data_IF_046074967262
#
_entry.id   IF_046074967262
#
_cell.length_a   1.000
_cell.length_b   1.000
_cell.length_c   1.000
_cell.angle_alpha   90.00
_cell.angle_beta   90.00
_cell.angle_gamma   90.00
#
_symmetry.space_group_name_H-M   'P 1'
#
loop_
_entity.id
_entity.type
_entity.pdbx_description
1 polymer ?
#
# COMPACT_ATOMS: atom_id res chain seq x y z
N UNK A 1 -9.77 -21.50 -15.35
CA UNK A 1 -9.40 -20.05 -15.05
C UNK A 1 -8.74 -19.10 -17.15
N UNK A 2 -9.57 -18.85 -17.58
CA UNK A 2 -8.91 -18.19 -19.27
C UNK A 2 -8.70 -16.58 -18.45
N UNK A 3 -7.57 -16.41 -18.65
CA UNK A 3 -6.69 -14.99 -18.05
C UNK A 3 -7.38 -13.80 -19.38
N UNK A 4 -8.74 -13.05 -19.38
CA UNK A 4 -8.87 -12.02 -20.45
C UNK A 4 -8.17 -11.10 -20.47
N UNK A 5 -7.66 -10.89 -21.12
CA UNK A 5 -6.68 -9.26 -21.59
C UNK A 5 -6.99 -7.97 -20.23
N UNK A 6 -8.60 -8.21 -20.21
CA UNK A 6 -9.38 -7.55 -19.41
C UNK A 6 -8.62 -7.47 -18.07
N UNK A 7 -8.76 -8.74 -17.81
CA UNK A 7 -8.61 -9.27 -16.37
C UNK A 7 -7.12 -8.78 -15.69
N UNK A 8 -5.96 -8.88 -16.94
CA UNK A 8 -4.78 -8.27 -16.43
C UNK A 8 -4.58 -6.56 -16.60
N UNK A 9 -5.39 -6.25 -17.26
CA UNK A 9 -5.65 -4.65 -16.95
C UNK A 9 -6.29 -4.71 -15.34
N UNK A 10 -7.14 -5.27 -15.21
CA UNK A 10 -8.17 -4.36 -13.87
C UNK A 10 -6.84 -4.78 -12.86
N UNK A 11 -6.05 -6.66 -12.84
CA UNK A 11 -5.07 -5.91 -11.59
C UNK A 11 -3.82 -4.97 -11.91
N UNK A 12 -3.55 -5.03 -13.22
CA UNK A 12 -2.53 -3.72 -13.23
C UNK A 12 -3.10 -2.19 -12.40
N UNK A 13 -4.06 -2.21 -12.66
CA UNK A 13 -4.87 -0.85 -12.21
C UNK A 13 -4.75 -0.77 -10.82
N UNK A 14 -5.65 -1.88 -9.96
CA UNK A 14 -5.67 -2.15 -8.47
C UNK A 14 -4.38 -2.74 -7.79
N UNK A 15 -3.59 -2.71 -8.70
CA UNK A 15 -1.61 -2.88 -8.25
C UNK A 15 -1.15 -1.39 -7.74
N UNK A 16 -1.31 -0.43 -9.12
CA UNK A 16 -1.10 0.73 -9.13
C UNK A 16 -1.63 1.67 -7.77
N UNK A 17 -3.07 1.82 -7.76
CA UNK A 17 -3.43 1.73 -6.54
C UNK A 17 -2.96 1.37 -5.23
N UNK A 18 -2.62 0.30 -4.47
CA UNK A 18 -2.27 -0.44 -3.75
C UNK A 18 -0.39 0.39 -3.39
N UNK A 19 -0.28 0.31 -4.34
CA UNK A 19 1.73 0.89 -4.45
C UNK A 19 1.35 2.07 -3.79
N UNK A 20 0.69 2.56 -4.48
CA UNK A 20 0.48 4.62 -4.27
C UNK A 20 0.11 4.44 -3.06
N UNK A 21 -1.06 4.14 -2.60
CA UNK A 21 -1.89 3.91 -1.27
C UNK A 21 -0.27 3.43 -0.36
N UNK A 22 0.29 2.85 -0.46
CA UNK A 22 1.14 2.31 0.53
C UNK A 22 2.45 3.67 0.56
N UNK A 23 2.80 3.72 -0.93
CA UNK A 23 3.77 4.94 -1.06
C UNK A 23 3.01 6.09 -0.16
N UNK A 24 2.27 6.38 -0.24
CA UNK A 24 1.84 7.83 0.56
C UNK A 24 2.07 7.07 1.90
N UNK A 25 1.24 6.55 2.49
CA UNK A 25 1.65 5.91 4.29
C UNK A 25 3.37 6.08 4.14
N UNK A 26 3.97 5.67 3.80
CA UNK A 26 5.64 4.89 4.48
C UNK A 26 5.98 6.44 3.96
N UNK A 27 5.75 7.47 2.45
CA UNK A 27 6.23 9.06 2.87
C UNK A 27 5.91 9.57 3.62
N UNK A 28 4.57 9.37 4.26
CA UNK A 28 4.38 10.09 5.68
C UNK A 28 5.24 10.11 7.50
N UNK A 29 5.37 8.46 6.75
CA UNK A 29 6.36 8.19 8.03
C UNK A 29 7.59 8.68 7.91
N UNK A 30 8.28 8.40 6.64
CA UNK A 30 9.21 8.89 6.70
C UNK A 30 9.39 10.75 6.71
N UNK A 31 8.70 11.47 6.33
CA UNK A 31 8.48 12.38 6.66
C UNK A 31 8.36 13.42 8.02
N UNK A 32 7.67 12.27 8.94
CA UNK A 32 7.54 12.52 10.18
C UNK A 32 8.79 12.35 11.35
N UNK A 33 9.30 11.21 10.77
CA UNK A 33 11.12 11.05 11.54
C UNK A 33 12.41 12.01 10.62
N UNK A 34 11.75 12.59 10.09
CA UNK A 34 12.62 13.80 9.27
C UNK A 34 11.99 15.17 9.49
N UNK A 35 11.27 15.32 10.20
CA UNK A 35 10.51 16.52 10.58
C UNK A 35 11.23 17.63 10.81
N UNK A 36 12.10 17.39 12.17
CA UNK A 36 13.46 18.24 12.74
C UNK A 36 14.96 18.45 12.33
N UNK A 37 14.71 17.42 10.94
CA UNK A 37 16.19 17.72 10.83
C UNK A 37 16.34 18.04 9.15
N UNK A 38 16.93 19.13 9.08
CA UNK A 38 17.86 20.30 7.72
C UNK A 38 18.09 19.03 7.16
N UNK A 39 18.90 18.50 7.52
CA UNK A 39 20.63 17.23 6.65
C UNK A 39 19.72 16.81 5.43
N UNK A 40 18.15 16.78 5.84
CA UNK A 40 17.44 15.53 4.74
C UNK A 40 16.68 15.93 3.98
N UNK A 41 16.69 17.49 3.76
CA UNK A 41 16.18 18.26 2.77
C UNK A 41 15.63 17.48 1.36
N UNK A 42 17.45 17.24 0.90
CA UNK A 42 17.49 16.65 -0.45
C UNK A 42 16.83 15.50 -0.84
N UNK A 43 16.84 14.92 0.30
CA UNK A 43 16.01 13.33 0.27
C UNK A 43 14.23 13.68 0.84
N UNK A 44 13.96 14.42 1.52
CA UNK A 44 12.75 14.65 1.46
C UNK A 44 12.33 15.30 0.13
N UNK A 45 13.02 16.32 -0.87
CA UNK A 45 12.89 17.10 -1.75
C UNK A 45 11.97 15.91 -3.01
N UNK A 46 13.26 14.27 -2.83
CA UNK A 46 13.03 13.34 -3.79
C UNK A 46 11.60 12.68 -3.45
N UNK A 47 11.58 12.43 -1.90
CA UNK A 47 10.53 11.36 -1.74
C UNK A 47 8.81 12.12 -2.44
N UNK A 48 9.31 13.54 -1.83
CA UNK A 48 7.93 14.67 -2.62
C UNK A 48 7.66 14.20 -3.64
N UNK A 49 8.53 14.07 -4.60
CA UNK A 49 8.64 13.90 -6.34
C UNK A 49 8.54 12.68 -6.41
N UNK A 50 8.45 11.10 -6.07
CA UNK A 50 8.55 10.02 -5.98
C UNK A 50 6.95 10.05 -5.73
N UNK A 51 6.44 10.80 -4.56
CA UNK A 51 4.85 10.25 -3.83
C UNK A 51 3.95 10.80 -5.35
N UNK A 52 4.12 12.00 -5.67
CA UNK A 52 3.76 12.49 -6.38
C UNK A 52 3.35 11.98 -7.96
N UNK A 53 4.67 11.24 -8.70
CA UNK A 53 4.76 10.33 -9.50
C UNK A 53 3.30 9.24 -9.09
N UNK A 54 3.45 8.33 -7.43
CA UNK A 54 3.08 7.38 -7.86
C UNK A 54 1.15 7.91 -7.16
N UNK A 55 1.07 8.97 -7.24
CA UNK A 55 -0.45 9.13 -6.56
C UNK A 55 -0.99 10.16 -8.22
N UNK A 56 0.05 10.56 -9.19
CA UNK A 56 -0.98 10.95 -10.23
C UNK A 56 -0.53 9.56 -11.46
N UNK A 57 -0.07 8.56 -10.88
CA UNK A 57 -0.46 6.95 -11.20
C UNK A 57 -1.46 6.29 -10.86
N UNK A 58 -1.71 6.76 -10.07
CA UNK A 58 -3.00 6.19 -8.83
C UNK A 58 -4.52 6.84 -9.64
N UNK A 59 -4.72 8.37 -9.52
CA UNK A 59 -5.35 9.09 -10.18
C UNK A 59 -5.47 8.58 -10.96
N UNK A 60 -4.56 8.48 -12.56
CA UNK A 60 -5.15 7.63 -13.85
C UNK A 60 -5.48 6.44 -13.73
N UNK A 61 -5.40 5.06 -12.84
CA UNK A 61 -5.51 3.92 -12.56
C UNK A 61 -6.86 4.37 -11.97
N UNK A 62 -7.40 4.89 -10.94
CA UNK A 62 -8.65 4.97 -10.01
C UNK A 62 -9.71 5.45 -11.80
N UNK A 63 -9.20 6.67 -12.01
CA UNK A 63 -10.57 7.03 -13.19
C UNK A 63 -10.41 5.57 -14.50
N UNK A 64 -9.24 5.01 -14.80
CA UNK A 64 -9.40 4.12 -15.74
C UNK A 64 -10.17 2.75 -15.38
N UNK A 65 -10.64 2.45 -13.51
CA UNK A 65 -11.26 1.55 -13.52
C UNK A 65 -12.75 1.18 -13.88
N UNK A 66 -13.34 2.11 -13.83
CA UNK A 66 -14.22 2.39 -14.29
C UNK A 66 -14.71 1.71 -15.74
N UNK A 67 -13.85 2.31 -16.50
CA UNK A 67 -14.24 1.96 -18.30
C UNK A 67 -13.58 0.75 -18.60
N UNK A 68 -12.52 0.03 -17.71
CA UNK A 68 -11.63 -1.18 -17.87
C UNK A 68 -12.50 -1.94 -17.70
N UNK A 69 -13.34 -2.00 -16.23
CA UNK A 69 -14.22 -2.90 -15.97
C UNK A 69 -15.86 -2.96 -16.87
N UNK A 70 -16.36 -1.80 -17.01
CA UNK A 70 -17.24 -1.71 -18.65
C UNK A 70 -16.88 -2.45 -19.68
N UNK A 71 -15.51 -2.34 -20.06
CA UNK A 71 -15.34 -3.44 -21.31
C UNK A 71 -15.32 -4.42 -21.02
N UNK A 72 -14.66 -5.56 -19.68
CA UNK A 72 -14.69 -6.64 -19.33
C UNK A 72 -15.89 -7.10 -19.20
N UNK A 73 -16.87 -6.42 -19.10
CA UNK A 73 -18.32 -6.95 -18.65
C UNK A 73 -19.15 -7.21 -20.20
N UNK A 74 -18.16 -5.60 -21.16
CA UNK A 74 -19.29 -5.99 -22.52
C UNK A 74 -18.89 -6.84 -23.33
N UNK A 75 -17.67 -7.56 -23.26
CA UNK A 75 -17.09 -8.57 -24.03
C UNK A 75 -17.26 -8.46 -25.63
N UNK A 76 -17.09 -7.13 -25.83
CA UNK A 76 -16.71 -6.15 -27.00
C UNK A 76 -15.55 -5.61 -27.34
N UNK A 77 -14.81 -6.22 -26.58
CA UNK A 77 -13.23 -5.49 -26.87
C UNK A 77 -12.92 -4.03 -26.23
N UNK A 78 -11.99 -3.03 -27.19
CA UNK A 78 -11.83 -1.89 -26.64
C UNK A 78 -13.29 -0.98 -26.84
N UNK A 79 -13.92 -1.13 -27.50
CA UNK A 79 -15.37 -0.85 -27.86
C UNK A 79 -15.83 -0.22 -26.37
N UNK A 80 -15.94 -1.42 -25.98
CA UNK A 80 -16.66 -1.18 -24.41
C UNK A 80 -16.04 -0.44 -23.26
N UNK A 81 -15.56 0.16 -23.25
CA UNK A 81 -14.51 1.03 -22.65
C UNK A 81 -15.73 2.17 -22.74
N UNK A 82 -16.27 2.47 -23.94
CA UNK A 82 -17.04 3.69 -24.43
C UNK A 82 -18.58 3.02 -24.07
N UNK A 83 -18.91 1.84 -24.08
CA UNK A 83 -20.16 1.53 -23.97
C UNK A 83 -21.36 1.98 -22.86
N UNK A 84 -21.88 3.13 -23.33
CA UNK A 84 -22.59 3.91 -22.36
C UNK A 84 -23.63 2.99 -21.43
N UNK A 85 -24.24 2.07 -21.91
CA UNK A 85 -24.58 1.41 -20.64
C UNK A 85 -23.96 0.60 -20.18
N UNK A 86 -23.08 -0.23 -20.23
CA UNK A 86 -21.92 -0.67 -19.74
C UNK A 86 -21.53 0.34 -18.69
N UNK A 87 -20.89 1.32 -19.31
CA UNK A 87 -20.51 2.25 -17.65
C UNK A 87 -21.28 2.77 -16.65
N UNK A 88 -22.79 2.93 -17.24
CA UNK A 88 -23.85 3.07 -16.20
C UNK A 88 -23.80 2.14 -15.08
N UNK A 89 -24.29 0.94 -15.87
CA UNK A 89 -23.61 -0.17 -14.82
C UNK A 89 -22.91 -0.28 -13.94
N UNK A 90 -21.57 0.05 -14.52
CA UNK A 90 -20.26 0.24 -13.39
C UNK A 90 -20.45 1.42 -12.39
N UNK A 91 -21.06 2.49 -12.78
CA UNK A 91 -20.95 3.74 -12.18
C UNK A 91 -22.11 4.03 -11.21
N UNK A 92 -22.90 2.61 -11.45
CA UNK A 92 -24.39 2.48 -10.47
C UNK A 92 -23.94 1.42 -9.62
N UNK A 93 -22.87 0.75 -9.59
CA UNK A 93 -22.26 -0.65 -8.61
C UNK A 93 -21.20 0.23 -7.42
N UNK A 94 -21.18 -0.72 -6.67
CA UNK A 94 -19.89 -0.71 -5.66
C UNK A 94 -18.64 -0.42 -6.45
N UNK A 95 -17.94 -0.09 -7.39
CA UNK A 95 -16.78 0.39 -7.99
C UNK A 95 -17.24 2.15 -8.19
N UNK A 96 -18.67 2.30 -8.81
CA UNK A 96 -18.82 3.95 -9.25
C UNK A 96 -18.52 4.39 -7.52
N UNK A 97 -19.42 4.01 -6.85
CA UNK A 97 -19.45 4.15 -5.47
C UNK A 97 -17.44 4.48 -4.77
N UNK A 98 -16.79 3.21 -4.89
CA UNK A 98 -15.13 3.56 -4.31
C UNK A 98 -14.68 4.89 -5.35
N UNK A 99 -14.97 4.83 -6.47
CA UNK A 99 -14.40 5.92 -7.68
C UNK A 99 -14.96 7.27 -6.59
N UNK A 100 -16.04 7.56 -6.71
CA UNK A 100 -16.62 8.62 -5.89
C UNK A 100 -15.78 9.08 -4.86
N UNK A 101 -15.57 8.50 -3.69
CA UNK A 101 -14.62 8.72 -2.58
C UNK A 101 -12.95 9.04 -3.25
N UNK A 102 -12.42 7.64 -4.14
CA UNK A 102 -11.20 7.54 -4.16
C UNK A 102 -10.31 8.92 -5.08
N UNK A 103 -11.08 8.93 -5.92
CA UNK A 103 -10.63 10.09 -7.02
C UNK A 103 -10.30 11.46 -6.61
N UNK A 104 -11.54 12.13 -5.42
CA UNK A 104 -11.76 13.28 -4.77
C UNK A 104 -10.29 13.15 -3.64
N UNK A 105 -10.15 12.10 -3.40
CA UNK A 105 -9.30 11.77 -2.41
C UNK A 105 -7.55 12.39 -3.36
N UNK A 106 -7.21 10.99 -3.65
CA UNK A 106 -6.16 11.19 -4.63
C UNK A 106 -6.10 12.69 -5.13
N UNK A 107 -7.12 13.26 -5.84
CA UNK A 107 -6.80 15.22 -6.08
C UNK A 107 -6.36 15.57 -5.13
N UNK A 108 -6.88 16.03 -4.07
CA UNK A 108 -6.06 16.09 -2.70
C UNK A 108 -5.14 15.91 -1.94
N UNK A 109 -4.89 14.63 -2.19
CA UNK A 109 -3.79 14.10 -1.79
C UNK A 109 -2.24 14.65 -2.59
N UNK A 110 -2.57 15.05 -3.85
CA UNK A 110 -1.58 15.37 -4.57
C UNK A 110 -1.66 16.93 -4.32
N UNK A 111 -2.73 17.92 -4.14
CA UNK A 111 -2.81 19.25 -3.40
C UNK A 111 -1.52 19.38 -2.49
N UNK A 112 -2.10 18.88 -1.28
CA UNK A 112 -1.27 18.54 -0.55
C UNK A 112 -0.24 18.64 -0.20
N UNK A 113 0.65 17.23 -1.28
CA UNK A 113 1.49 16.93 -1.32
C UNK A 113 2.70 17.87 -1.95
N UNK A 114 1.97 18.87 -2.94
CA UNK A 114 2.58 19.57 -3.63
C UNK A 114 2.88 21.35 -2.95
N UNK A 115 2.60 21.17 -1.47
CA UNK A 115 2.38 22.13 -0.66
C UNK A 115 3.45 21.51 0.57
N UNK A 116 4.26 20.55 0.31
CA UNK A 116 4.93 19.89 1.54
C UNK A 116 6.37 20.91 2.04
N UNK A 117 6.76 22.13 0.40
CA UNK A 117 7.89 23.02 1.15
C UNK A 117 7.73 24.20 2.12
N UNK A 118 6.42 24.32 2.20
CA UNK A 118 5.89 25.21 2.83
C UNK A 118 6.05 24.92 4.32
N UNK A 119 6.96 26.28 4.42
CA UNK A 119 8.16 26.39 6.28
C UNK A 119 7.03 26.63 7.45
N UNK A 120 6.04 27.62 7.16
CA UNK A 120 5.26 27.80 8.22
C UNK A 120 4.67 27.09 9.16
N UNK A 121 4.78 26.74 10.63
CA UNK A 121 4.63 25.92 11.26
C UNK A 121 3.00 25.76 11.18
N UNK A 122 2.07 26.28 11.22
CA UNK A 122 0.58 26.05 11.34
C UNK A 122 0.26 25.44 9.93
N UNK A 123 0.73 25.60 8.65
CA UNK A 123 0.95 24.72 7.43
C UNK A 123 1.34 23.57 7.57
N UNK A 124 2.67 23.35 8.47
CA UNK A 124 3.05 22.30 8.82
C UNK A 124 1.86 21.20 9.12
N UNK A 125 1.58 21.46 10.21
CA UNK A 125 0.35 20.58 11.12
C UNK A 125 -0.89 20.45 10.38
N UNK A 126 -1.28 21.53 9.34
CA UNK A 126 -2.45 21.50 8.61
C UNK A 126 -2.32 20.32 7.50
N UNK A 127 -0.98 20.77 6.94
CA UNK A 127 -0.54 19.72 6.10
C UNK A 127 -0.48 18.40 5.99
N UNK A 128 -0.23 17.63 7.79
CA UNK A 128 -0.05 16.60 8.05
C UNK A 128 -1.57 15.86 8.58
N UNK A 129 -2.06 16.98 9.11
CA UNK A 129 -3.70 16.24 9.13
C UNK A 129 -4.62 16.00 8.09
N UNK A 130 -4.38 17.02 7.05
CA UNK A 130 -5.04 16.63 5.36
C UNK A 130 -4.26 15.58 4.93
N UNK A 131 -3.04 15.27 4.92
CA UNK A 131 -2.49 13.75 4.46
C UNK A 131 -2.62 12.46 4.98
N UNK A 132 -3.06 12.90 5.96
CA UNK A 132 -3.63 11.97 7.02
C UNK A 132 -4.90 11.46 6.61
N UNK A 133 -5.65 12.30 6.86
CA UNK A 133 -7.28 12.76 6.37
C UNK A 133 -7.60 11.89 4.62
N UNK A 134 -6.81 12.38 3.78
CA UNK A 134 -6.48 11.66 2.68
C UNK A 134 -6.26 9.89 2.63
N UNK A 135 -5.63 9.59 3.06
CA UNK A 135 -4.85 8.68 3.36
C UNK A 135 -5.76 7.58 4.20
N UNK A 136 -6.34 7.83 5.43
CA UNK A 136 -7.62 7.08 6.05
C UNK A 136 -8.84 7.38 4.94
N UNK A 137 -9.08 8.05 4.26
CA UNK A 137 -9.99 8.14 3.02
C UNK A 137 -9.75 7.45 2.00
N UNK A 138 -8.91 7.69 1.18
CA UNK A 138 -8.62 6.16 0.45
C UNK A 138 -8.46 5.05 0.85
N UNK A 139 -7.98 4.55 2.06
CA UNK A 139 -8.24 3.51 2.83
C UNK A 139 -9.84 2.69 2.83
N UNK A 140 -10.02 3.62 3.58
CA UNK A 140 -11.84 3.40 3.87
C UNK A 140 -12.54 2.94 2.46
N UNK A 141 -11.98 3.51 1.39
CA UNK A 141 -12.42 3.37 -0.18
C UNK A 141 -12.63 1.79 -0.33
N UNK A 142 -11.26 1.25 0.34
CA UNK A 142 -11.41 -0.51 0.10
C UNK A 142 -12.38 -0.86 1.02
N UNK A 143 -12.77 -0.35 1.82
CA UNK A 143 -14.19 -0.97 2.66
C UNK A 143 -15.52 -0.68 2.10
N UNK A 144 -15.62 -0.48 1.08
CA UNK A 144 -16.73 -0.57 0.05
C UNK A 144 -16.92 -1.23 -0.83
N UNK A 145 -16.26 -2.22 -0.87
CA UNK A 145 -15.62 -3.13 -1.97
C UNK A 145 -15.63 -4.93 -1.41
N UNK A 146 -15.83 -5.92 -2.00
CA UNK A 146 -15.83 -7.26 -1.42
C UNK A 146 -16.46 -7.67 -0.77
N UNK A 147 -15.69 -8.52 0.23
CA UNK A 147 -16.28 -9.29 1.75
C UNK A 147 -16.58 -8.68 2.32
N UNK A 148 -15.51 -7.55 2.52
CA UNK A 148 -15.18 -6.65 3.59
C UNK A 148 -16.73 -5.77 3.85
N UNK A 149 -17.67 -5.60 2.91
CA UNK A 149 -18.25 -4.32 2.56
C UNK A 149 -19.79 -4.89 2.94
N UNK A 150 -20.47 -6.20 3.31
CA UNK A 150 -21.02 -7.02 4.03
C UNK A 150 -20.88 -7.38 5.49
N UNK A 151 -19.32 -7.05 6.47
CA UNK A 151 -18.92 -7.08 7.61
C UNK A 151 -19.61 -6.08 8.13
N UNK A 152 -19.89 -6.01 9.68
CA UNK A 152 -20.00 -4.86 10.68
C UNK A 152 -19.10 -3.86 10.77
N UNK A 153 -19.39 -2.89 11.55
CA UNK A 153 -18.51 -1.47 11.34
C UNK A 153 -17.08 -2.11 11.91
N UNK A 154 -16.82 -3.15 12.75
CA UNK A 154 -15.87 -3.15 13.75
C UNK A 154 -14.93 -3.69 12.81
N UNK A 155 -15.31 -5.24 12.24
CA UNK A 155 -14.08 -5.72 11.36
C UNK A 155 -13.86 -4.84 9.96
N UNK A 156 -14.38 -3.93 9.65
CA UNK A 156 -13.92 -2.73 8.42
C UNK A 156 -13.13 -1.96 9.63
N UNK A 157 -13.02 -1.56 10.40
CA UNK A 157 -11.99 -0.79 11.01
C UNK A 157 -10.90 -1.58 10.96
N UNK A 158 -10.95 -3.07 11.69
CA UNK A 158 -9.77 -3.82 11.46
C UNK A 158 -9.12 -3.82 10.10
N UNK A 159 -10.07 -3.81 8.93
CA UNK A 159 -9.46 -4.12 8.19
C UNK A 159 -8.77 -2.50 7.32
N UNK A 160 -9.25 -1.54 7.76
CA UNK A 160 -8.85 -0.34 7.61
C UNK A 160 -7.35 -0.17 8.81
N UNK A 161 -7.74 -0.46 9.51
CA UNK A 161 -5.46 -0.61 10.43
C UNK A 161 -4.97 -2.07 9.97
N UNK A 162 -5.29 -2.75 9.46
CA UNK A 162 -4.78 -3.67 8.63
C UNK A 162 -3.95 -3.23 7.75
N UNK A 163 -4.86 -2.72 7.03
CA UNK A 163 -4.33 -1.64 5.52
C UNK A 163 -3.20 -0.41 5.73
N UNK A 164 -3.86 0.04 6.64
CA UNK A 164 -2.41 0.74 6.98
C UNK A 164 -1.52 0.54 7.43
N UNK A 165 -1.28 -0.81 8.53
CA UNK A 165 -0.24 -1.01 8.77
C UNK A 165 0.44 -1.61 7.99
N UNK A 166 0.06 -1.87 6.98
CA UNK A 166 1.09 -2.84 5.94
C UNK A 166 1.83 -1.89 4.85
N UNK A 167 0.53 -0.65 4.65
CA UNK A 167 0.74 0.17 3.85
C UNK A 167 2.25 1.47 4.49
N UNK A 168 1.92 1.20 5.86
CA UNK A 168 3.21 2.14 6.71
C UNK A 168 4.54 1.14 6.43
N UNK A 169 4.37 -0.05 6.60
CA UNK A 169 5.78 -0.83 6.37
C UNK A 169 5.77 -1.13 4.99
N UNK A 170 5.24 -1.49 3.66
CA UNK A 170 5.74 -1.85 2.60
C UNK A 170 6.16 -0.77 1.76
N UNK A 171 5.46 0.04 2.25
CA UNK A 171 5.50 1.82 1.72
C UNK A 171 6.82 3.07 2.25
N UNK A 172 7.09 2.66 2.98
CA UNK A 172 8.87 2.62 3.88
C UNK A 172 10.10 2.59 2.91
N UNK A 173 9.25 1.01 2.82
CA UNK A 173 11.14 0.14 2.04
C UNK A 173 11.24 1.17 0.80
N UNK A 174 10.86 1.74 -0.14
CA UNK A 174 11.62 2.59 -1.07
C UNK A 174 12.13 3.38 -0.75
N UNK A 175 11.42 4.11 0.41
CA UNK A 175 12.25 5.26 0.83
C UNK A 175 13.47 5.19 1.46
N UNK A 176 13.50 4.00 2.45
CA UNK A 176 14.63 3.42 3.32
C UNK A 176 15.67 2.74 2.47
N UNK A 177 15.74 2.41 1.25
CA UNK A 177 16.22 2.20 0.06
C UNK A 177 17.09 3.04 -0.20
N UNK A 178 16.04 4.72 -0.77
CA UNK A 178 16.76 5.64 -1.15
C UNK A 178 17.48 6.43 0.10
N UNK A 179 17.22 6.16 1.13
CA UNK A 179 17.49 7.08 1.97
C UNK A 179 19.40 6.49 2.15
N UNK A 180 19.84 5.06 1.24
CA UNK A 180 20.96 5.07 1.75
C UNK A 180 21.95 5.23 0.33
N UNK A 181 21.22 6.07 -0.52
CA UNK A 181 22.27 6.54 -0.90
C UNK A 181 22.05 8.25 -1.49
N UNK A 182 21.43 8.95 -0.97
CA UNK A 182 20.68 9.98 -0.44
C UNK A 182 21.47 10.49 1.04
N UNK A 183 21.79 9.53 1.57
CA UNK A 183 21.90 10.41 2.81
C UNK A 183 23.46 9.81 3.56
N UNK A 184 24.38 10.62 4.16
CA UNK A 184 25.34 10.00 5.30
C UNK A 184 25.12 8.96 6.00
N UNK A 185 26.19 7.85 5.80
CA UNK A 185 26.02 6.49 7.04
C UNK A 185 25.17 7.19 8.48
N UNK A 186 25.51 8.01 9.50
CA UNK A 186 24.92 8.44 9.99
C UNK A 186 23.63 8.69 10.24
N UNK A 187 22.80 9.01 9.34
CA UNK A 187 21.55 9.40 8.91
C UNK A 187 21.05 8.37 8.70
N UNK A 188 22.09 7.62 7.77
CA UNK A 188 20.96 5.82 7.12
C UNK A 188 20.48 5.47 8.51
N UNK A 189 21.68 4.98 9.31
CA UNK A 189 21.45 4.44 10.59
C UNK A 189 20.77 5.24 11.83
N UNK A 190 20.38 6.19 11.47
CA UNK A 190 19.48 7.06 12.40
C UNK A 190 18.05 6.85 11.93
N UNK A 191 17.82 6.97 11.18
CA UNK A 191 16.46 6.73 10.59
C UNK A 191 16.04 5.15 10.84
N UNK A 192 16.92 4.56 10.28
CA UNK A 192 16.41 2.57 10.36
C UNK A 192 16.25 2.35 11.42
N UNK A 193 16.95 3.22 12.54
CA UNK A 193 16.76 2.80 14.19
C UNK A 193 15.08 3.71 14.75
N UNK A 194 14.66 4.52 14.07
CA UNK A 194 13.83 5.24 14.66
C UNK A 194 12.63 4.32 14.01
N UNK A 195 12.92 4.08 12.68
CA UNK A 195 11.89 3.19 11.46
C UNK A 195 11.69 1.82 12.41
N UNK A 196 13.01 1.41 12.80
CA UNK A 196 13.08 0.03 13.86
C UNK A 196 11.99 -0.21 14.80
N UNK A 197 11.95 1.29 15.50
CA UNK A 197 10.97 1.27 16.43
C UNK A 197 9.92 1.66 16.46
N UNK A 198 9.06 2.32 15.60
CA UNK A 198 7.94 2.23 15.29
C UNK A 198 7.20 1.05 14.58
N UNK A 199 8.32 0.29 13.85
CA UNK A 199 7.89 -0.68 12.45
C UNK A 199 7.30 -1.72 14.09
N UNK A 200 7.72 -1.76 15.05
CA UNK A 200 7.07 -3.03 16.45
C UNK A 200 5.82 -2.71 16.35
N UNK A 201 5.26 -1.32 16.31
CA UNK A 201 3.65 -1.11 16.79
C UNK A 201 3.31 -1.59 15.21
N UNK A 202 3.87 -1.30 14.49
CA UNK A 202 3.30 -1.38 13.37
C UNK A 202 2.94 -3.09 12.78
N UNK A 203 4.21 -3.61 13.00
CA UNK A 203 4.16 -5.23 13.12
C UNK A 203 3.23 -6.19 13.77
N UNK A 204 2.99 -5.18 15.03
CA UNK A 204 2.02 -5.68 16.45
C UNK A 204 0.19 -5.55 15.75
N UNK A 205 0.21 -4.47 15.37
CA UNK A 205 -0.90 -4.11 14.46
C UNK A 205 -1.51 -4.56 13.23
N UNK A 206 -0.33 -5.02 12.39
CA UNK A 206 -0.44 -5.93 11.42
C UNK A 206 -0.79 -7.20 11.45
N UNK A 207 0.10 -7.88 12.79
CA UNK A 207 -0.34 -9.08 13.54
C UNK A 207 -1.80 -9.59 13.92
N UNK A 208 -1.99 -8.88 14.93
CA UNK A 208 -3.33 -8.79 15.52
C UNK A 208 -4.56 -8.53 14.45
N UNK A 209 -4.56 -7.66 13.74
CA UNK A 209 -5.72 -7.49 12.33
C UNK A 209 -5.68 -8.56 11.55
N UNK A 210 -4.25 -8.89 11.29
CA UNK A 210 -4.07 -10.08 9.79
C UNK A 210 -5.05 -11.56 10.53
N UNK A 211 -4.22 -11.46 11.93
CA UNK A 211 -5.06 -13.26 12.37
C UNK A 211 -6.73 -12.72 12.49
N UNK A 212 -6.98 -11.68 13.03
CA UNK A 212 -8.23 -11.07 13.10
C UNK A 212 -9.21 -11.39 12.00
N UNK A 213 -8.87 -10.78 10.86
CA UNK A 213 -9.17 -10.52 9.43
C UNK A 213 -9.27 -12.53 8.71
N UNK A 214 -8.12 -12.93 9.35
CA UNK A 214 -8.19 -14.25 8.74
C UNK A 214 -8.96 -15.43 9.73
N UNK A 215 -9.48 -15.14 10.75
CA UNK A 215 -10.58 -16.03 11.43
C UNK A 215 -11.72 -15.46 10.89
N UNK A 216 -12.24 -14.29 10.39
CA UNK A 216 -13.34 -13.81 9.76
C UNK A 216 -13.58 -14.02 8.32
N UNK A 217 -12.68 -14.00 7.51
CA UNK A 217 -12.83 -14.61 6.65
C UNK A 217 -13.08 -16.33 5.94
N UNK A 218 -12.06 -16.89 6.83
CA UNK A 218 -11.81 -18.38 6.54
C UNK A 218 -13.40 -19.26 7.48
N UNK A 219 -13.83 -20.00 6.68
CA UNK A 219 -15.14 -20.69 7.35
C UNK A 219 -14.27 -22.04 8.42
N UNK A 220 -13.23 -22.48 7.75
CA UNK A 220 -12.39 -23.40 8.93
C UNK A 220 -10.59 -23.64 8.18
N UNK A 221 -10.23 -23.57 9.19
CA UNK A 221 -8.57 -23.88 9.19
C UNK A 221 -8.56 -25.18 8.17
N UNK A 222 -8.97 -26.19 8.05
CA UNK A 222 -8.57 -26.88 6.80
C UNK A 222 -8.72 -25.81 5.69
N UNK A 223 -9.41 -25.00 4.99
CA UNK A 223 -9.54 -24.71 3.92
C UNK A 223 -8.04 -24.15 3.86
N UNK A 224 -7.37 -23.65 4.94
CA UNK A 224 -5.99 -23.12 4.56
C UNK A 224 -5.58 -24.27 3.10
N UNK A 225 -5.29 -25.50 3.56
CA UNK A 225 -4.45 -26.40 3.09
C UNK A 225 -5.36 -27.17 1.75
N UNK A 226 -6.96 -27.35 1.59
CA UNK A 226 -7.47 -28.05 0.79
C UNK A 226 -8.38 -26.85 -0.01
N UNK A 227 -8.29 -26.18 0.17
CA UNK A 227 -8.90 -24.40 -0.94
C UNK A 227 -7.89 -24.07 -1.70
N UNK A 228 -7.76 -23.50 -3.20
CA UNK A 228 -7.07 -22.74 -3.96
C UNK A 228 -7.33 -21.36 -3.23
N UNK A 229 -8.45 -20.92 -2.54
CA UNK A 229 -8.31 -20.01 -1.66
C UNK A 229 -7.28 -19.83 -0.21
N UNK A 230 -7.62 -20.90 0.36
CA UNK A 230 -6.87 -21.36 1.72
C UNK A 230 -5.04 -21.04 1.17
N UNK A 231 -4.60 -22.00 -0.35
CA UNK A 231 -3.59 -21.98 -0.11
C UNK A 231 -2.24 -20.50 -0.87
N UNK A 232 -3.63 -20.29 -1.14
CA UNK A 232 -2.94 -18.29 -1.89
C UNK A 232 -2.94 -17.46 -0.37
N UNK A 233 -3.66 -17.87 0.66
CA UNK A 233 -3.40 -17.41 2.14
C UNK A 233 -2.04 -18.08 2.55
N UNK A 234 -1.95 -19.40 2.35
CA UNK A 234 -0.82 -19.82 2.77
C UNK A 234 0.83 -19.17 2.57
N UNK A 235 0.29 -19.03 0.92
CA UNK A 235 1.77 -18.73 0.40
C UNK A 235 1.93 -17.10 0.29
N UNK A 236 1.00 -16.37 1.05
CA UNK A 236 0.79 -14.82 1.09
C UNK A 236 1.62 -14.95 2.95
N UNK A 237 1.35 -15.80 3.61
CA UNK A 237 1.57 -15.63 4.60
C UNK A 237 2.75 -16.51 4.62
N UNK A 238 3.39 -16.82 4.46
CA UNK A 238 4.66 -17.51 4.33
C UNK A 238 6.02 -16.40 3.75
N UNK A 239 5.21 -15.22 2.83
CA UNK A 239 5.94 -14.34 2.34
C UNK A 239 6.25 -13.37 2.92
N UNK A 240 5.09 -13.10 4.05
CA UNK A 240 5.16 -11.84 5.04
C UNK A 240 5.76 -12.28 6.14
N UNK A 241 5.79 -13.70 6.26
CA UNK A 241 6.84 -14.71 7.79
C UNK A 241 8.60 -14.14 7.17
N UNK A 242 8.77 -14.50 5.79
CA UNK A 242 9.86 -14.02 5.94
C UNK A 242 10.77 -12.57 5.62
N UNK A 243 9.45 -11.42 5.22
CA UNK A 243 9.94 -10.02 5.27
C UNK A 243 9.74 -9.71 6.92
N UNK A 244 9.19 -10.65 7.92
CA UNK A 244 9.18 -10.27 9.03
C UNK A 244 11.02 -10.79 9.85
N UNK A 245 11.19 -11.73 9.46
CA UNK A 245 12.38 -12.19 9.18
C UNK A 245 13.60 -11.40 8.99
N UNK A 246 13.26 -11.06 7.90
CA UNK A 246 14.02 -9.70 6.99
C UNK A 246 14.42 -8.30 8.34
N UNK A 247 12.99 -8.18 8.12
CA UNK A 247 13.11 -6.62 9.54
C UNK A 247 13.72 -7.06 10.75
N UNK A 248 13.18 -8.59 11.36
CA UNK A 248 14.15 -8.49 12.45
C UNK A 248 15.55 -8.40 12.23
N UNK A 249 16.17 -9.27 10.95
CA UNK A 249 17.59 -9.30 11.08
C UNK A 249 17.89 -7.85 10.55
N UNK A 250 17.53 -6.63 10.19
CA UNK A 250 17.78 -5.63 10.21
C UNK A 250 17.72 -4.83 11.52
N UNK A 251 16.70 -4.90 12.09
CA UNK A 251 17.09 -4.08 13.74
C UNK A 251 17.78 -4.82 14.31
N UNK A 252 17.78 -5.84 15.01
CA UNK A 252 18.57 -6.67 15.33
C UNK A 252 20.23 -6.76 15.15
N UNK A 253 20.89 -6.74 14.04
CA UNK A 253 22.22 -7.18 13.56
C UNK A 253 22.64 -6.16 12.58
N UNK A 254 22.07 -5.97 11.49
CA UNK A 254 22.49 -4.69 10.50
C UNK A 254 22.34 -3.29 10.55
N UNK A 255 21.61 -3.05 11.71
CA UNK A 255 21.62 -1.91 12.26
C UNK A 255 22.33 -0.94 13.08
N UNK A 256 22.01 -2.03 13.97
CA UNK A 256 23.23 -1.89 15.28
C UNK A 256 24.74 -1.85 14.59
N UNK A 257 24.97 -2.96 13.50
CA UNK A 257 26.39 -3.18 13.01
C UNK A 257 26.88 -1.90 11.89
N UNK A 258 26.40 -0.72 11.77
CA UNK A 258 26.18 0.40 10.60
C UNK A 258 27.55 0.73 11.47
N UNK A 259 28.90 0.59 11.27
CA UNK A 259 30.30 1.28 11.43
C UNK A 259 30.73 1.36 9.99
N UNK A 260 30.89 0.89 9.05
CA UNK A 260 31.42 0.96 7.85
C UNK A 260 30.75 0.97 6.57
N UNK A 261 31.09 1.24 5.58
CA UNK A 261 30.15 1.31 3.97
C UNK A 261 29.64 -0.54 3.79
N UNK A 262 30.30 -1.43 4.07
CA UNK A 262 29.64 -2.53 3.57
C UNK A 262 28.82 -3.14 4.27
N UNK A 263 28.45 -2.41 5.90
CA UNK A 263 27.01 -3.18 6.00
C UNK A 263 25.59 -1.92 5.72
N UNK A 264 26.12 -0.93 5.21
CA UNK A 264 25.07 -0.14 4.08
C UNK A 264 24.85 -1.06 2.88
N UNK A 265 25.91 -1.56 1.94
CA UNK A 265 25.43 -2.54 1.02
C UNK A 265 24.98 -3.69 1.20
N UNK A 266 25.41 -4.15 1.98
CA UNK A 266 24.32 -5.83 2.94
C UNK A 266 22.98 -5.24 2.65
N UNK A 267 22.91 -3.99 3.96
CA UNK A 267 21.10 -3.55 4.15
C UNK A 267 20.43 -3.29 2.64
N UNK A 268 21.29 -2.26 1.97
CA UNK A 268 20.42 -2.17 0.70
C UNK A 268 20.52 -3.17 -0.16
N UNK A 269 21.00 -3.89 0.16
CA UNK A 269 20.47 -5.55 -1.35
C UNK A 269 19.17 -6.08 -0.40
N UNK A 270 19.66 -6.12 0.86
CA UNK A 270 18.50 -7.08 2.10
C UNK A 270 17.22 -6.20 1.56
N UNK A 271 16.94 -4.85 1.91
CA UNK A 271 15.95 -3.93 1.73
C UNK A 271 15.14 -4.04 0.32
N UNK A 272 15.90 -4.39 -0.76
CA UNK A 272 15.72 -4.85 -2.53
C UNK A 272 15.04 -6.16 -2.53
N UNK A 273 15.54 -7.05 -1.83
CA UNK A 273 15.02 -8.26 -1.38
C UNK A 273 13.73 -7.82 -0.92
N UNK A 274 13.34 -7.48 0.29
CA UNK A 274 12.16 -7.29 1.12
C UNK A 274 11.02 -6.24 -0.07
N UNK A 275 11.82 -5.67 -0.89
CA UNK A 275 10.43 -4.44 -1.84
C UNK A 275 10.36 -5.59 -2.57
N UNK A 276 11.47 -7.07 -3.21
CA UNK A 276 10.95 -7.54 -3.95
C UNK A 276 9.52 -8.93 -3.70
N UNK A 277 9.80 -8.79 -1.97
CA UNK A 277 8.64 -9.81 -1.81
C UNK A 277 7.76 -9.06 -1.51
N UNK A 278 7.55 -7.74 -0.88
CA UNK A 278 6.29 -7.49 -0.64
C UNK A 278 5.70 -6.99 -2.08
N UNK A 279 6.65 -7.12 -3.33
CA UNK A 279 5.70 -6.40 -4.55
C UNK A 279 4.69 -7.83 -5.11
N UNK A 280 5.57 -9.12 -4.19
CA UNK A 280 4.80 -10.21 -4.64
C UNK A 280 3.60 -10.29 -3.69
N UNK A 281 3.47 -10.37 -2.79
CA UNK A 281 2.64 -9.67 -1.87
C UNK A 281 1.52 -8.82 -2.44
N UNK A 282 1.81 -8.15 -2.76
CA UNK A 282 0.37 -6.94 -3.55
C UNK A 282 0.02 -7.56 -4.86
N UNK A 283 1.16 -8.24 -5.30
CA UNK A 283 0.39 -9.14 -6.51
C UNK A 283 -0.34 -9.99 -6.56
N UNK A 284 0.27 -11.16 -5.71
CA UNK A 284 -0.92 -12.00 -5.19
C UNK A 284 -2.37 -11.20 -4.63
N UNK A 285 -2.24 -10.28 -3.47
CA UNK A 285 -3.59 -9.72 -3.23
C UNK A 285 -4.28 -9.34 -4.22
N UNK A 286 -3.34 -8.34 -5.33
CA UNK A 286 -4.51 -8.38 -6.65
C UNK A 286 -5.45 -9.63 -7.33
N UNK A 287 -4.29 -10.77 -7.18
CA UNK A 287 -4.61 -11.93 -8.16
C UNK A 287 -6.56 -12.02 -7.36
N UNK A 288 -5.93 -12.12 -5.90
CA UNK A 288 -6.87 -12.30 -5.03
C UNK A 288 -8.12 -11.56 -5.10
N UNK A 289 -8.21 -10.16 -5.06
CA UNK A 289 -8.99 -9.36 -5.19
C UNK A 289 -9.75 -9.16 -7.02
N UNK A 290 -9.17 -10.07 -7.62
CA UNK A 290 -9.80 -10.06 -9.01
C UNK A 290 -9.90 -11.80 -9.50
N UNK A 291 -10.03 -12.24 -8.86
CA UNK A 291 -10.27 -13.72 -9.56
C UNK A 291 -10.68 -15.01 -8.88
N UNK A 292 -10.58 -14.71 -6.78
CA UNK A 292 -10.64 -15.53 -6.34
C UNK A 292 -11.50 -14.95 -4.85
N UNK A 293 -13.06 -15.10 -4.61
CA UNK A 293 -13.57 -14.79 -3.95
C UNK A 293 -13.41 -15.90 -2.74
N UNK A 294 -13.55 -15.93 -1.42
CA UNK A 294 -14.04 -17.43 -0.76
C UNK A 294 -15.18 -17.86 -0.97
N UNK A 295 -15.06 -19.12 -0.90
CA UNK A 295 -16.16 -20.06 -1.65
C UNK A 295 -17.20 -19.92 -0.33
N UNK A 296 -18.58 -19.13 -1.29
CA UNK A 296 -19.73 -18.99 -0.36
C UNK A 296 -20.31 -20.04 0.37
#
# INVERSE_FOLDING_TARGET
MQISDWSVFLLLVKLVIYVATSAMAGCLVLRLLNRNNETVAVFNSYLKRWLLICLSAALIAAILQIPVEAASMAESGFAGMTDAFMLEIIWQSVIGDQAVVRIPAFILAIVVVVAWDKNSASVINLNFFLTLFTLITIIYSFTLTGHSAEKNLLIKSIFMFHIFAISCWVGSLWPLYKSCHFLPNAEVKRLMHQFGQLAIIIILVLLVSGVTLLLQYLNSVAELFTSNYGQLILLKLLLVSAMLLLGAWHKLTLVPQITEELHIITLKRSISIEIFIALVVLFITSIFTTFVGPSI
#
